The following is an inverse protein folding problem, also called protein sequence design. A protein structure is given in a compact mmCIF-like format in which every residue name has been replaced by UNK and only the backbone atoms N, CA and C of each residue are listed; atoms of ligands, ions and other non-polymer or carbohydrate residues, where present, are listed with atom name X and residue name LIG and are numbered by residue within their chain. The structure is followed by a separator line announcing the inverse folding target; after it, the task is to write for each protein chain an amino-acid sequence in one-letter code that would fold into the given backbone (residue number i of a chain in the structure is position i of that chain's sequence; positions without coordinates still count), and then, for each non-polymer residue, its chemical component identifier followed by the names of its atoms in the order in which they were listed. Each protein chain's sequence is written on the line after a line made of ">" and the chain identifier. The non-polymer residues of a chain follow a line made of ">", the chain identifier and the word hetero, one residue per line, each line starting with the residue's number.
data_IF_515855086173
#
_entry.id   IF_515855086173
#
_cell.length_a   1.000
_cell.length_b   1.000
_cell.length_c   1.000
_cell.angle_alpha   90.00
_cell.angle_beta   90.00
_cell.angle_gamma   90.00
#
_symmetry.space_group_name_H-M   'P 1'
#
loop_
_entity.id
_entity.type
_entity.pdbx_description
1 polymer ?
#
# COMPACT_ATOMS: atom_id res chain seq x y z
N UNK A 1 -4.83 1.12 -4.65
CA UNK A 1 -5.23 0.96 -3.48
C UNK A 1 -4.65 2.09 -2.47
N UNK A 2 -3.22 1.98 -2.35
CA UNK A 2 -2.29 3.06 -1.55
C UNK A 2 -2.27 4.15 -1.91
N UNK A 3 -1.66 4.60 -3.28
CA UNK A 3 -2.73 5.96 -3.85
C UNK A 3 -4.04 6.47 -3.14
N UNK A 4 -4.59 5.86 -3.45
CA UNK A 4 -6.53 5.97 -2.71
C UNK A 4 -6.75 6.33 -1.19
N UNK A 5 -5.53 6.02 -0.62
CA UNK A 5 -5.63 5.79 0.81
C UNK A 5 -6.01 4.69 1.70
N UNK A 6 -6.38 3.67 0.44
CA UNK A 6 -6.60 2.27 1.56
C UNK A 6 -5.44 1.23 1.56
N UNK A 7 -5.58 1.22 3.12
CA UNK A 7 -5.04 0.19 3.60
C UNK A 7 -4.79 -1.45 2.93
N UNK A 8 -4.01 -2.01 2.71
CA UNK A 8 -3.56 -3.47 1.99
C UNK A 8 -3.41 -4.38 3.55
N UNK A 9 -4.07 -4.87 4.22
CA UNK A 9 -3.73 -5.28 4.95
C UNK A 9 -3.09 -6.94 5.00
N UNK A 10 -3.59 -7.80 3.93
CA UNK A 10 -2.77 -9.06 3.44
C UNK A 10 -3.13 -9.40 1.95
N UNK A 11 -3.03 -10.59 1.59
CA UNK A 11 -3.15 -10.98 0.34
C UNK A 11 -3.19 -12.82 0.56
N UNK A 12 -4.57 -12.53 0.23
CA UNK A 12 -5.09 -14.09 0.12
C UNK A 12 -4.55 -14.63 -1.12
N UNK A 13 -4.39 -15.78 -1.63
CA UNK A 13 -4.19 -16.94 -2.62
C UNK A 13 -5.39 -17.66 -2.31
N UNK A 14 -5.92 -17.90 -3.12
CA UNK A 14 -7.30 -18.77 -3.15
C UNK A 14 -6.86 -19.73 -4.24
N UNK A 15 -7.73 -20.94 -4.07
CA UNK A 15 -7.97 -22.50 -4.64
C UNK A 15 -6.39 -23.36 -5.41
N UNK A 16 -5.47 -23.01 -4.54
CA UNK A 16 -4.36 -23.80 -4.59
C UNK A 16 -4.47 -24.89 -4.86
N UNK A 17 -3.61 -25.59 -5.86
CA UNK A 17 -4.13 -27.41 -5.40
C UNK A 17 -3.49 -28.08 -4.61
N UNK A 18 -3.53 -29.13 -3.41
CA UNK A 18 -3.22 -29.17 -2.07
C UNK A 18 -1.51 -30.20 -3.32
N UNK A 19 -0.27 -30.42 -2.39
CA UNK A 19 0.76 -30.85 -2.66
C UNK A 19 0.69 -32.37 -2.98
N UNK A 20 -0.53 -33.08 -2.48
CA UNK A 20 -0.90 -34.22 -2.47
C UNK A 20 -1.85 -34.68 -3.96
N UNK A 21 -1.79 -34.04 -4.93
CA UNK A 21 -2.91 -33.85 -6.13
C UNK A 21 -1.81 -34.53 -6.82
N UNK A 22 -3.33 -35.66 -7.39
CA UNK A 22 -2.16 -36.67 -8.34
C UNK A 22 -1.39 -36.43 -9.62
N UNK A 23 -0.66 -37.22 -10.11
CA UNK A 23 0.41 -37.10 -10.95
C UNK A 23 -0.10 -36.23 -12.08
N UNK A 24 -1.06 -36.32 -12.95
CA UNK A 24 -1.78 -35.46 -13.29
C UNK A 24 -1.49 -33.40 -13.45
N UNK A 25 -1.49 -33.50 -12.25
CA UNK A 25 -1.14 -32.23 -11.61
C UNK A 25 0.36 -31.65 -11.71
N UNK A 26 0.98 -32.63 -12.06
CA UNK A 26 2.46 -31.89 -11.57
C UNK A 26 3.01 -31.03 -11.93
N UNK A 27 2.99 -30.45 -13.46
CA UNK A 27 3.62 -29.40 -13.83
C UNK A 27 2.52 -28.49 -13.85
N UNK A 28 1.71 -28.21 -12.76
CA UNK A 28 0.79 -27.28 -12.58
C UNK A 28 1.01 -26.71 -11.09
N UNK A 29 1.25 -28.04 -10.61
CA UNK A 29 1.79 -28.17 -9.08
C UNK A 29 3.43 -27.00 -9.01
N UNK A 30 4.56 -27.32 -10.14
CA UNK A 30 5.52 -26.56 -10.60
C UNK A 30 5.60 -25.60 -10.66
N UNK A 31 4.51 -24.80 -11.74
CA UNK A 31 3.93 -23.73 -12.08
C UNK A 31 3.63 -22.51 -11.07
N UNK A 32 2.51 -23.31 -9.77
CA UNK A 32 1.54 -22.61 -8.86
C UNK A 32 3.41 -22.31 -7.68
N UNK A 33 4.02 -23.39 -7.33
CA UNK A 33 5.23 -23.01 -6.84
C UNK A 33 5.81 -21.98 -6.87
N UNK A 34 6.20 -21.39 -8.41
CA UNK A 34 6.78 -20.53 -9.07
C UNK A 34 6.37 -19.43 -8.88
N UNK A 35 5.09 -19.37 -9.12
CA UNK A 35 4.08 -18.36 -8.53
C UNK A 35 3.77 -17.72 -7.42
N UNK A 36 3.94 -18.53 -6.60
CA UNK A 36 3.93 -18.18 -5.04
C UNK A 36 5.21 -17.77 -4.65
N UNK A 37 5.88 -17.84 -4.98
CA UNK A 37 7.37 -17.20 -4.83
C UNK A 37 7.51 -15.85 -5.17
N UNK A 38 6.70 -15.51 -6.50
CA UNK A 38 7.19 -14.36 -6.84
C UNK A 38 5.86 -13.32 -6.29
N UNK A 39 4.47 -14.25 -6.00
CA UNK A 39 3.58 -13.45 -5.38
C UNK A 39 4.38 -13.21 -3.52
N UNK A 40 5.14 -13.80 -3.06
CA UNK A 40 6.07 -13.08 -1.81
C UNK A 40 6.44 -12.37 -1.79
N UNK A 41 7.37 -12.39 -2.77
CA UNK A 41 8.64 -11.30 -3.41
C UNK A 41 7.91 -10.31 -3.50
N UNK A 42 6.96 -9.95 -4.25
CA UNK A 42 6.82 -9.22 -4.83
C UNK A 42 5.69 -8.39 -3.59
N UNK A 43 4.89 -8.86 -2.92
CA UNK A 43 3.93 -8.38 -1.66
C UNK A 43 4.42 -8.13 -0.77
N UNK A 44 6.21 -8.71 -0.37
CA UNK A 44 6.51 -8.29 1.19
C UNK A 44 6.79 -7.11 1.13
N UNK A 45 6.15 -6.32 2.51
CA UNK A 45 6.43 -7.24 3.69
C UNK A 45 4.85 -7.90 4.26
N UNK A 46 3.98 -7.57 3.23
CA UNK A 46 2.28 -8.21 3.15
C UNK A 46 2.09 -9.98 3.76
N UNK A 47 1.53 -9.69 4.63
CA UNK A 47 1.19 -11.37 5.28
C UNK A 47 0.06 -11.98 3.87
N UNK A 48 0.87 -13.07 3.29
CA UNK A 48 0.02 -13.90 2.59
C UNK A 48 -0.30 -14.96 2.90
N UNK A 49 -1.64 -15.46 2.91
CA UNK A 49 -2.15 -16.01 2.89
C UNK A 49 -2.47 -16.94 2.08
N UNK A 50 -2.82 -18.18 2.51
CA UNK A 50 -3.37 -19.46 1.31
C UNK A 50 -4.54 -19.99 1.95
N UNK A 51 -5.51 -20.55 0.56
CA UNK A 51 -6.26 -21.80 0.68
C UNK A 51 -6.68 -22.30 -0.74
N UNK A 52 -7.03 -23.61 0.02
CA UNK A 52 -6.49 -24.86 -1.21
C UNK A 52 -7.90 -25.26 -1.89
N UNK A 53 -7.82 -25.84 -3.13
CA UNK A 53 -9.29 -26.24 -4.14
C UNK A 53 -9.84 -27.55 -2.88
N UNK A 54 -11.28 -26.98 -2.87
CA UNK A 54 -12.02 -27.88 -2.31
C UNK A 54 -12.64 -28.82 -2.98
N UNK A 55 -12.52 -30.00 -2.86
CA UNK A 55 -13.51 -31.24 -3.63
C UNK A 55 -15.34 -30.73 -3.74
N UNK A 56 -15.65 -30.54 -3.40
CA UNK A 56 -16.86 -29.79 -2.96
C UNK A 56 -16.84 -28.45 -2.62
N UNK A 57 -18.32 -27.73 -3.01
CA UNK A 57 -18.64 -26.29 -3.09
C UNK A 57 -18.70 -26.11 -1.12
N UNK A 58 -18.39 -25.18 -0.84
CA UNK A 58 -18.37 -24.52 0.53
C UNK A 58 -19.63 -23.59 0.58
N UNK A 59 -20.84 -24.64 1.37
CA UNK A 59 -22.07 -24.20 2.13
C UNK A 59 -22.24 -24.29 3.74
N UNK A 60 -22.68 -23.05 3.79
CA UNK A 60 -23.14 -23.06 5.56
C UNK A 60 -21.74 -22.85 6.36
N UNK A 61 -22.77 -22.64 7.61
CA UNK A 61 -21.45 -22.05 8.79
C UNK A 61 -20.20 -22.86 8.73
N UNK A 62 -20.70 -24.22 9.11
CA UNK A 62 -19.64 -25.43 9.36
C UNK A 62 -18.43 -25.09 8.52
N UNK A 63 -18.97 -25.29 6.85
CA UNK A 63 -17.80 -24.89 6.17
C UNK A 63 -17.20 -24.46 5.89
N UNK A 64 -17.94 -22.82 6.33
CA UNK A 64 -17.17 -21.39 6.30
C UNK A 64 -16.10 -21.37 7.42
N UNK A 65 -16.47 -22.10 8.46
CA UNK A 65 -15.60 -22.33 9.28
C UNK A 65 -14.25 -21.92 9.31
N UNK A 66 -14.51 -24.04 8.87
CA UNK A 66 -13.10 -24.07 8.43
C UNK A 66 -12.35 -23.69 7.15
N UNK A 67 -12.90 -23.23 6.37
CA UNK A 67 -12.46 -22.26 5.00
C UNK A 67 -11.38 -21.47 5.81
N UNK A 68 -12.11 -20.42 7.26
CA UNK A 68 -11.23 -19.05 7.58
C UNK A 68 -10.34 -20.20 8.65
N UNK A 69 -10.40 -21.02 9.51
CA UNK A 69 -9.40 -21.83 10.05
C UNK A 69 -8.36 -22.33 8.78
N UNK A 70 -8.68 -22.49 8.35
CA UNK A 70 -7.29 -22.71 6.60
C UNK A 70 -6.76 -21.76 6.09
N UNK A 71 -7.58 -20.85 5.85
CA UNK A 71 -7.12 -19.00 5.71
C UNK A 71 -6.47 -18.49 6.34
N UNK A 72 -6.67 -18.70 7.40
CA UNK A 72 -5.99 -17.48 9.38
C UNK A 72 -5.58 -18.50 10.27
N UNK A 73 -5.88 -19.54 10.26
CA UNK A 73 -5.00 -20.49 11.03
C UNK A 73 -4.46 -19.91 12.35
N UNK A 74 -3.85 -19.66 12.99
CA UNK A 74 -3.37 -18.81 14.29
C UNK A 74 -3.92 -17.45 14.36
N UNK A 75 -4.17 -16.55 13.14
CA UNK A 75 -4.35 -15.36 12.60
C UNK A 75 -5.35 -14.52 13.11
N UNK A 76 -5.69 -13.69 13.99
CA UNK A 76 -6.87 -13.32 14.24
C UNK A 76 -7.45 -12.34 13.43
N UNK A 77 -7.89 -12.70 12.31
CA UNK A 77 -8.67 -11.36 10.85
C UNK A 77 -9.27 -10.67 11.91
N UNK A 78 -10.11 -10.14 13.08
CA UNK A 78 -10.30 -8.98 13.84
C UNK A 78 -9.27 -7.84 13.71
N UNK A 79 -7.93 -8.06 13.89
CA UNK A 79 -6.84 -7.51 13.83
C UNK A 79 -6.70 -6.88 12.92
N UNK A 80 -5.90 -6.07 12.94
CA UNK A 80 -5.34 -4.68 11.34
C UNK A 80 -4.19 -6.19 11.35
N UNK A 81 -3.54 -6.50 10.16
CA UNK A 81 -2.46 -7.34 9.56
C UNK A 81 -0.98 -6.52 9.96
N UNK A 82 -1.58 -5.39 8.90
CA UNK A 82 -0.89 -4.08 8.71
C UNK A 82 -1.20 -3.07 9.86
N UNK A 83 0.08 -2.31 10.21
CA UNK A 83 -0.22 -0.92 10.93
C UNK A 83 0.54 0.53 9.93
N UNK A 84 0.63 -0.12 8.61
CA UNK A 84 1.50 0.96 7.82
C UNK A 84 0.73 1.58 7.22
N UNK A 85 0.25 2.71 7.55
CA UNK A 85 -0.89 4.05 7.19
C UNK A 85 -0.46 4.57 5.45
N UNK A 86 -1.50 4.66 4.61
CA UNK A 86 -1.25 4.62 3.29
C UNK A 86 -0.95 6.38 2.86
N UNK A 87 -1.22 7.12 4.04
CA UNK A 87 -0.91 8.27 4.23
C UNK A 87 -0.82 9.39 5.40
N UNK A 88 0.47 9.62 5.84
CA UNK A 88 1.29 10.23 7.00
C UNK A 88 1.09 11.73 7.15
N UNK A 89 0.97 12.64 8.22
CA UNK A 89 1.52 13.69 8.09
C UNK A 89 2.07 14.12 9.41
N UNK A 90 3.57 14.47 9.65
CA UNK A 90 4.24 14.83 10.35
C UNK A 90 5.19 15.62 10.51
N UNK A 91 5.64 16.11 11.58
CA UNK A 91 6.94 17.21 11.51
C UNK A 91 7.85 16.32 11.71
N UNK A 92 8.83 16.80 10.72
CA UNK A 92 10.77 16.18 10.59
C UNK A 92 11.51 17.99 11.02
N UNK A 93 11.73 17.91 12.02
CA UNK A 93 12.41 19.33 12.55
C UNK A 93 11.72 20.34 12.01
N UNK A 94 12.24 21.40 10.86
CA UNK A 94 11.31 22.97 10.81
C UNK A 94 10.66 22.48 9.32
N UNK A 95 10.21 20.92 8.90
CA UNK A 95 9.84 20.54 8.23
C UNK A 95 8.49 20.16 8.46
N UNK A 96 7.15 20.33 8.16
CA UNK A 96 6.21 19.62 7.58
C UNK A 96 6.38 18.73 6.32
N UNK A 97 5.88 17.07 7.25
CA UNK A 97 5.83 16.29 5.83
C UNK A 97 4.91 15.73 5.30
N UNK A 98 4.49 15.29 4.54
CA UNK A 98 3.39 14.48 4.04
C UNK A 98 3.95 13.40 3.18
N UNK A 99 3.65 12.29 3.49
CA UNK A 99 4.22 10.47 3.46
C UNK A 99 3.43 10.01 2.73
N UNK A 100 3.35 9.90 1.17
CA UNK A 100 2.20 9.00 0.62
C UNK A 100 3.01 7.52 0.34
N UNK A 101 2.54 6.14 0.94
CA UNK A 101 2.98 4.80 0.34
C UNK A 101 2.50 4.80 -1.14
N UNK A 102 3.35 4.20 -2.02
CA UNK A 102 3.57 3.93 -3.17
C UNK A 102 4.50 3.03 -3.50
N UNK A 103 3.77 1.39 -2.99
CA UNK A 103 4.45 0.45 -3.25
C UNK A 103 4.56 0.02 -4.24
N UNK A 104 5.63 -0.73 -4.99
CA UNK A 104 5.64 -0.94 -6.75
C UNK A 104 6.08 -0.25 -7.54
N UNK A 105 6.46 1.34 -7.04
CA UNK A 105 6.50 2.73 -7.85
C UNK A 105 8.02 2.81 -7.83
N UNK A 106 8.29 3.12 -9.37
CA UNK A 106 9.81 4.12 -9.53
C UNK A 106 9.83 5.14 -9.21
N UNK A 107 10.46 6.29 -8.97
CA UNK A 107 10.50 7.73 -8.67
C UNK A 107 9.96 7.98 -9.87
N UNK A 108 10.55 7.80 -10.83
CA UNK A 108 10.49 8.13 -12.88
C UNK A 108 8.77 8.38 -13.31
N UNK A 109 8.40 7.22 -11.94
CA UNK A 109 6.81 7.24 -12.91
C UNK A 109 5.95 8.16 -12.33
N UNK A 110 6.41 9.16 -10.76
CA UNK A 110 5.68 9.50 -10.35
C UNK A 110 5.69 11.57 -10.52
N UNK A 111 4.68 11.71 -10.89
CA UNK A 111 4.41 13.48 -11.17
C UNK A 111 3.70 13.95 -10.01
N UNK A 112 4.37 14.88 -9.47
CA UNK A 112 3.95 15.68 -8.54
C UNK A 112 3.36 17.11 -8.40
N UNK A 113 2.05 17.77 -8.17
CA UNK A 113 2.05 19.14 -8.89
C UNK A 113 1.08 19.84 -7.28
N UNK A 114 1.29 20.90 -6.55
CA UNK A 114 0.36 21.53 -5.71
C UNK A 114 -0.57 22.36 -5.82
N UNK A 115 -1.78 22.19 -5.67
CA UNK A 115 -2.47 23.22 -6.05
C UNK A 115 -2.76 24.04 -4.54
N UNK A 116 -3.45 25.11 -4.79
CA UNK A 116 -3.66 25.60 -3.81
C UNK A 116 -4.04 25.16 -2.18
N UNK A 117 -4.94 23.92 -2.70
CA UNK A 117 -5.10 23.18 -1.03
C UNK A 117 -4.86 21.79 -1.34
N UNK A 118 -4.19 21.43 -1.99
CA UNK A 118 -4.09 19.64 -2.57
C UNK A 118 -2.78 19.70 -3.14
N UNK A 119 -1.88 18.30 -2.84
CA UNK A 119 -1.07 17.86 -3.73
C UNK A 119 -2.12 16.91 -4.79
N UNK A 120 -1.71 16.88 -6.02
CA UNK A 120 -2.14 16.54 -7.45
C UNK A 120 -1.18 15.28 -7.05
N UNK A 121 -1.20 13.83 -7.01
CA UNK A 121 -0.12 12.92 -7.22
C UNK A 121 -0.73 11.77 -8.58
N UNK A 122 0.11 11.65 -9.28
CA UNK A 122 0.09 10.81 -10.41
C UNK A 122 0.83 9.78 -10.74
N UNK A 123 0.63 8.49 -10.64
CA UNK A 123 1.72 7.61 -10.74
C UNK A 123 1.17 6.64 -12.22
N UNK A 124 1.73 6.36 -13.20
CA UNK A 124 1.30 5.82 -14.19
C UNK A 124 0.40 6.52 -14.62
N UNK A 125 -0.88 5.98 -15.02
CA UNK A 125 -2.14 6.16 -15.29
C UNK A 125 -2.81 6.50 -14.05
N UNK A 126 -2.09 6.42 -12.85
CA UNK A 126 -3.38 6.66 -12.09
C UNK A 126 -3.41 8.05 -11.40
N UNK A 127 -3.92 8.74 -10.85
CA UNK A 127 -4.24 10.31 -10.59
C UNK A 127 -4.60 10.31 -9.27
N UNK A 128 -4.48 11.02 -7.99
CA UNK A 128 -5.31 10.88 -7.02
C UNK A 128 -4.81 12.50 -6.44
N UNK A 129 -6.12 13.64 -6.01
CA UNK A 129 -5.88 14.35 -5.17
C UNK A 129 -5.76 14.48 -4.00
N UNK A 130 -4.75 14.62 -3.63
CA UNK A 130 -4.42 14.42 -1.59
C UNK A 130 -5.25 15.80 -1.15
N UNK A 131 -6.09 15.99 -0.57
CA UNK A 131 -6.20 17.17 0.46
C UNK A 131 -5.87 17.18 1.43
N UNK A 132 -4.87 18.90 1.76
CA UNK A 132 -3.55 18.57 2.50
C UNK A 132 -4.32 19.63 3.57
N UNK A 133 -4.47 19.33 5.07
CA UNK A 133 -4.49 20.15 6.10
C UNK A 133 -4.76 21.90 5.92
N UNK A 134 -5.21 23.00 6.64
CA UNK A 134 -4.93 24.12 6.07
C UNK A 134 -3.55 24.46 6.87
N UNK A 135 -2.84 24.11 7.80
CA UNK A 135 -1.66 24.22 8.64
C UNK A 135 -0.99 23.85 7.43
N UNK A 136 -0.80 23.14 5.98
CA UNK A 136 0.24 22.69 5.00
C UNK A 136 -0.61 23.46 3.83
N UNK A 137 -1.24 23.88 3.54
CA UNK A 137 -2.11 24.12 1.89
C UNK A 137 -1.92 25.27 2.14
N UNK A 138 -1.25 26.55 3.24
CA UNK A 138 -0.12 27.51 3.41
C UNK A 138 1.00 27.84 3.11
N UNK A 139 1.94 26.68 3.29
CA UNK A 139 2.97 26.31 3.19
C UNK A 139 3.47 25.51 1.46
N UNK A 140 4.78 25.87 0.81
CA UNK A 140 5.48 25.90 -0.33
C UNK A 140 5.81 24.17 -0.04
N UNK A 141 5.43 23.18 -1.08
CA UNK A 141 6.83 22.25 -0.88
C UNK A 141 7.99 22.63 -1.37
N UNK A 142 9.06 21.98 -0.67
CA UNK A 142 10.01 22.80 -0.87
C UNK A 142 11.40 21.50 -1.42
N UNK A 143 11.27 20.20 -0.82
CA UNK A 143 11.70 18.85 -1.50
C UNK A 143 10.48 18.15 -1.57
N UNK A 144 10.89 16.92 -2.31
CA UNK A 144 10.42 15.88 -2.97
C UNK A 144 11.00 14.45 -3.13
N UNK A 145 11.21 13.47 -1.74
CA UNK A 145 11.30 12.67 -1.66
C UNK A 145 10.77 11.42 -2.01
N UNK A 146 11.72 10.27 -3.08
CA UNK A 146 11.22 8.99 -2.67
C UNK A 146 11.91 7.98 -2.36
N UNK A 147 11.62 7.00 -0.74
CA UNK A 147 12.16 6.92 -0.53
C UNK A 147 11.44 5.48 0.70
N UNK A 148 11.58 4.18 0.32
CA UNK A 148 10.87 3.03 0.91
C UNK A 148 9.76 2.93 0.97
N UNK A 149 9.33 2.61 -0.77
CA UNK A 149 8.16 2.84 -0.98
C UNK A 149 7.20 3.94 -0.23
N UNK A 150 7.70 5.29 -0.56
CA UNK A 150 6.72 6.11 0.00
C UNK A 150 7.56 7.64 -0.84
N UNK A 151 6.69 8.44 -0.98
CA UNK A 151 6.73 9.53 -1.54
C UNK A 151 6.34 11.00 -0.40
N UNK A 152 7.64 11.02 -0.13
CA UNK A 152 7.81 12.51 0.93
C UNK A 152 7.75 14.01 0.67
N UNK A 153 6.86 14.48 0.82
CA UNK A 153 6.94 15.79 0.51
C UNK A 153 7.02 16.85 1.43
N UNK A 154 7.99 17.38 1.44
CA UNK A 154 8.51 18.38 2.74
C UNK A 154 8.33 19.71 2.88
N UNK A 155 7.36 20.38 3.18
CA UNK A 155 6.53 21.59 3.47
C UNK A 155 7.69 22.90 4.17
N UNK A 156 7.56 24.10 3.99
CA UNK A 156 8.07 24.94 5.04
C UNK A 156 7.23 26.29 4.61
N UNK A 157 7.61 26.70 6.41
CA UNK A 157 6.70 28.24 6.02
C UNK A 157 7.42 29.07 5.02
N UNK A 158 7.25 30.29 4.53
CA UNK A 158 7.60 31.43 3.37
C UNK A 158 7.80 31.95 4.29
N UNK A 159 9.01 32.08 4.64
CA UNK A 159 9.72 33.65 5.11
C UNK A 159 9.38 34.63 4.07
N UNK A 160 8.07 35.50 4.74
CA UNK A 160 8.52 36.97 3.75
C UNK A 160 9.40 37.27 4.53
N UNK A 161 10.22 37.62 3.61
CA UNK A 161 11.71 38.49 3.80
C UNK A 161 10.92 39.53 3.86
N UNK A 162 11.23 40.79 4.66
CA UNK A 162 10.69 41.77 5.34
C UNK A 162 11.38 43.17 4.29
N UNK A 163 11.22 42.73 2.75
CA UNK A 163 11.57 44.16 2.04
C UNK A 163 10.97 44.83 1.79
N UNK A 164 10.28 45.67 2.85
CA UNK A 164 9.57 47.01 2.92
C UNK A 164 9.81 47.95 4.31
N UNK A 165 11.46 48.15 4.06
CA UNK A 165 12.00 49.31 5.05
C UNK A 165 12.88 50.06 4.20
N UNK A 166 13.04 50.55 3.43
CA UNK A 166 13.86 51.80 2.28
C UNK A 166 12.82 52.41 1.17
N UNK A 167 11.98 53.81 1.63
CA UNK A 167 11.67 54.47 0.78
C UNK A 167 11.70 55.64 2.16
#
# INVERSE_FOLDING_TARGET
>A
FCLYGLTVDGLIVNRLYPEESDVYFKDKLEEQRKYMQVIKESFSPLQVMTSYQQPVELVGIRSLEKLGDMVFGDIDPTVPLSLDKPLEIFTDGEFDVTSIKLPFTMKEQVNLFKTADSLLVEVGHYRRSVTLPFTLASKEPVKAEFKDDRLLVKFREEHKDDRTRAS
#
